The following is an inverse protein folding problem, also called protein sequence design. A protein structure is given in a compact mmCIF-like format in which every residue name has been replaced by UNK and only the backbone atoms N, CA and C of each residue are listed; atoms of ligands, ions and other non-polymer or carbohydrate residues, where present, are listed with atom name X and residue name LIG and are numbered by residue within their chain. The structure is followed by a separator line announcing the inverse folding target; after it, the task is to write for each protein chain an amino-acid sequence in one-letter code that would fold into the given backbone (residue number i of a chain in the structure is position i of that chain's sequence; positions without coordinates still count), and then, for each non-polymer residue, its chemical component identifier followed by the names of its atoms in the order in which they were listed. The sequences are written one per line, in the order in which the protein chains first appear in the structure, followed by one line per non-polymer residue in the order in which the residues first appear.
data_IF_342351981368
#
_entry.id   IF_342351981368
#
_cell.length_a   1.000
_cell.length_b   1.000
_cell.length_c   1.000
_cell.angle_alpha   90.00
_cell.angle_beta   90.00
_cell.angle_gamma   90.00
#
_symmetry.space_group_name_H-M   'P 1'
#
loop_
_entity.id
_entity.type
_entity.pdbx_description
1 polymer ?
#
# COMPACT_ATOMS: atom_id res chain seq x y z
N UNK A 1 -14.36 27.13 33.19
CA UNK A 1 -13.78 27.07 31.90
C UNK A 1 -14.30 28.37 31.02
N UNK A 2 -14.24 29.67 30.78
CA UNK A 2 -14.84 30.19 29.78
C UNK A 2 -14.16 30.06 27.99
N UNK A 3 -15.39 29.55 27.39
CA UNK A 3 -14.29 29.29 26.05
C UNK A 3 -13.81 30.32 25.75
N UNK A 4 -12.12 29.63 24.68
CA UNK A 4 -11.38 30.73 24.47
C UNK A 4 -11.66 31.49 23.12
N UNK A 5 -11.96 32.58 23.03
CA UNK A 5 -12.40 33.16 21.86
C UNK A 5 -11.17 33.42 20.73
N UNK A 6 -10.89 32.68 19.75
CA UNK A 6 -9.49 32.65 19.32
C UNK A 6 -9.76 33.50 18.18
N UNK A 7 -10.80 33.77 17.29
CA UNK A 7 -11.02 34.69 16.53
C UNK A 7 -10.98 36.16 16.73
N UNK A 8 -10.93 36.43 18.12
CA UNK A 8 -10.62 37.77 18.70
C UNK A 8 -8.93 38.05 18.89
N UNK A 9 -8.48 37.54 19.07
CA UNK A 9 -6.80 37.63 18.90
C UNK A 9 -6.57 38.54 17.75
N UNK A 10 -5.72 39.04 17.60
CA UNK A 10 -4.54 39.55 16.62
C UNK A 10 -4.01 37.91 15.60
N UNK A 11 -4.25 38.44 13.93
CA UNK A 11 -3.92 36.91 13.46
C UNK A 11 -2.53 36.43 13.78
N UNK A 12 -0.97 37.25 14.12
CA UNK A 12 -0.38 36.51 14.48
C UNK A 12 -0.17 35.42 15.77
N UNK A 13 -0.96 35.83 16.88
CA UNK A 13 -1.43 34.84 18.00
C UNK A 13 -1.98 34.31 17.77
N UNK A 14 -3.53 34.57 16.83
CA UNK A 14 -3.92 32.51 15.99
C UNK A 14 -2.84 31.86 15.70
N UNK A 15 -2.10 32.68 14.39
CA UNK A 15 -0.84 31.71 14.01
C UNK A 15 -0.06 31.03 14.90
N UNK A 16 0.46 31.59 16.24
CA UNK A 16 1.17 30.90 16.78
C UNK A 16 0.57 29.92 17.76
N UNK A 17 -0.38 30.01 18.05
CA UNK A 17 -1.79 28.81 19.12
C UNK A 17 -1.33 27.42 18.03
N UNK A 18 -1.71 28.12 16.48
CA UNK A 18 -1.46 26.71 15.94
C UNK A 18 -0.94 26.48 15.31
N UNK A 19 0.53 26.50 15.48
CA UNK A 19 2.08 26.86 14.99
C UNK A 19 2.64 25.65 16.24
N UNK A 20 2.03 25.94 17.53
CA UNK A 20 2.10 25.07 19.08
C UNK A 20 1.63 24.04 19.04
N UNK A 21 0.31 23.54 17.82
CA UNK A 21 -0.36 22.59 18.08
C UNK A 21 0.30 21.54 17.32
N UNK A 22 -0.11 19.88 17.57
CA UNK A 22 0.50 19.22 16.74
C UNK A 22 -0.90 18.67 15.62
N UNK A 23 -0.32 18.21 14.53
CA UNK A 23 -1.24 17.83 13.55
C UNK A 23 -2.41 16.97 13.29
N UNK A 24 -2.66 16.34 14.68
CA UNK A 24 -3.68 15.76 14.47
C UNK A 24 -4.67 17.03 15.46
N UNK A 25 -4.14 17.54 16.42
CA UNK A 25 -5.21 18.57 16.98
C UNK A 25 -5.84 19.85 16.06
N UNK A 26 -4.59 19.89 15.32
CA UNK A 26 -5.01 21.06 13.97
C UNK A 26 -5.99 19.89 12.48
N UNK A 27 -6.12 18.89 12.17
CA UNK A 27 -6.92 18.32 11.76
C UNK A 27 -8.24 18.03 12.03
N UNK A 28 -8.25 17.81 13.73
CA UNK A 28 -9.49 17.81 15.01
C UNK A 28 -10.52 18.94 14.72
N UNK A 29 -9.64 20.17 14.75
CA UNK A 29 -10.15 21.56 15.00
C UNK A 29 -10.77 21.81 13.33
N UNK A 30 -10.07 21.23 12.16
CA UNK A 30 -10.28 21.68 10.85
C UNK A 30 -11.38 21.19 10.39
N UNK A 31 -11.90 20.18 11.07
CA UNK A 31 -13.34 19.53 11.06
C UNK A 31 -14.42 20.11 11.72
N UNK A 32 -14.15 21.29 12.60
CA UNK A 32 -15.40 21.24 13.59
C UNK A 32 -16.20 22.73 12.75
N UNK A 33 -15.51 23.31 12.12
CA UNK A 33 -16.04 24.44 10.55
C UNK A 33 -15.46 24.77 9.84
N UNK A 34 -16.28 25.38 8.90
CA UNK A 34 -15.54 25.90 7.31
C UNK A 34 -14.42 27.24 7.66
N UNK A 35 -15.01 27.51 9.00
CA UNK A 35 -14.04 29.07 9.36
C UNK A 35 -12.88 28.76 10.32
N UNK A 36 -12.97 27.59 10.64
CA UNK A 36 -11.91 27.20 11.57
C UNK A 36 -10.57 26.26 10.51
N UNK A 37 -11.13 25.81 9.72
CA UNK A 37 -10.83 25.20 8.01
C UNK A 37 -9.77 26.21 7.74
N UNK A 38 -10.58 27.81 7.02
CA UNK A 38 -9.92 28.41 6.30
C UNK A 38 -8.83 29.60 7.57
N UNK A 39 -8.76 29.23 8.58
CA UNK A 39 -8.14 30.15 9.31
C UNK A 39 -6.82 29.17 9.03
N UNK A 40 -6.68 27.76 9.60
CA UNK A 40 -5.58 26.71 9.21
C UNK A 40 -5.18 27.07 8.05
N UNK A 41 -5.61 26.80 7.13
CA UNK A 41 -5.44 27.11 5.74
C UNK A 41 -4.35 27.93 5.30
N UNK A 42 -5.17 28.99 6.07
CA UNK A 42 -4.17 30.05 5.97
C UNK A 42 -2.78 30.63 7.03
N UNK A 43 -2.73 29.68 7.90
CA UNK A 43 -1.53 29.88 8.59
C UNK A 43 -0.82 28.75 8.82
N UNK A 44 -1.36 27.99 8.41
CA UNK A 44 0.10 26.79 8.62
C UNK A 44 0.71 26.28 6.94
N UNK A 45 -0.01 27.17 5.68
CA UNK A 45 0.64 26.49 4.93
C UNK A 45 2.33 26.29 4.57
N UNK A 46 2.89 27.42 5.41
CA UNK A 46 4.24 26.47 5.04
C UNK A 46 4.33 25.18 5.88
N UNK A 47 3.85 24.46 7.31
CA UNK A 47 3.52 23.59 7.79
C UNK A 47 3.77 22.14 6.20
N UNK A 48 2.38 22.88 5.67
CA UNK A 48 1.57 21.90 4.67
C UNK A 48 2.54 21.69 3.30
N UNK A 49 3.21 22.51 3.44
CA UNK A 49 3.80 22.58 2.21
C UNK A 49 5.30 21.41 2.23
N UNK A 50 5.98 20.98 3.44
CA UNK A 50 6.72 20.24 3.76
C UNK A 50 6.36 18.99 3.96
N UNK A 51 4.70 18.54 3.52
CA UNK A 51 4.33 17.36 3.67
C UNK A 51 4.64 16.94 1.63
N UNK A 52 5.58 15.60 1.70
CA UNK A 52 5.75 14.99 0.74
C UNK A 52 4.63 13.80 0.48
N UNK A 53 4.03 13.23 1.21
CA UNK A 53 3.33 12.39 0.71
C UNK A 53 1.89 12.04 2.34
N UNK A 54 1.55 11.36 2.17
CA UNK A 54 0.26 10.78 3.54
C UNK A 54 0.26 9.02 3.05
N UNK A 55 0.51 9.16 4.36
CA UNK A 55 0.25 7.30 4.40
C UNK A 55 -0.79 6.83 5.35
N UNK A 56 -1.55 6.01 4.90
CA UNK A 56 -2.70 5.42 5.32
C UNK A 56 -2.04 4.05 5.63
N UNK A 57 -2.51 3.56 6.64
CA UNK A 57 -2.02 2.51 7.82
C UNK A 57 -2.88 2.09 8.18
N UNK A 58 -3.16 0.84 8.19
CA UNK A 58 -4.15 -0.15 9.29
C UNK A 58 -3.86 -1.30 9.15
N UNK A 59 -2.65 -1.79 10.28
CA UNK A 59 -2.39 -2.75 11.13
C UNK A 59 -3.10 -3.23 12.37
N UNK A 60 -2.74 -3.03 13.31
CA UNK A 60 -3.27 -3.36 14.85
C UNK A 60 -4.28 -2.05 15.16
N UNK A 61 -3.98 -0.63 14.61
CA UNK A 61 -4.35 0.67 14.62
C UNK A 61 -4.41 1.05 12.94
N UNK A 62 -5.25 2.12 12.95
CA UNK A 62 -5.52 3.22 11.83
C UNK A 62 -4.56 4.15 12.32
N UNK A 63 -3.83 3.95 11.39
CA UNK A 63 -3.01 5.42 11.30
C UNK A 63 -2.80 6.15 9.64
N UNK A 64 -3.12 7.43 10.46
CA UNK A 64 -3.18 8.36 9.08
C UNK A 64 -2.07 9.31 8.84
N UNK A 65 -0.44 9.65 8.34
CA UNK A 65 0.58 10.09 9.03
C UNK A 65 0.89 10.86 7.77
N UNK A 66 0.77 12.46 8.15
CA UNK A 66 2.23 13.31 6.66
C UNK A 66 3.13 12.54 6.97
N UNK A 67 3.95 12.76 5.70
CA UNK A 67 5.26 12.46 5.88
C UNK A 67 6.04 13.34 5.35
N UNK A 68 6.94 14.26 5.83
CA UNK A 68 8.07 15.38 5.09
C UNK A 68 8.95 14.58 4.51
N UNK A 69 9.67 15.97 3.92
CA UNK A 69 10.69 15.45 2.61
C UNK A 69 11.27 15.21 3.49
N UNK A 70 12.03 15.22 4.93
CA UNK A 70 12.85 15.33 5.79
C UNK A 70 13.09 13.68 6.23
N UNK A 71 11.79 13.00 6.10
CA UNK A 71 11.18 11.64 6.12
C UNK A 71 10.89 11.75 7.39
N UNK A 72 10.44 12.69 8.41
CA UNK A 72 10.24 12.72 9.67
C UNK A 72 8.52 12.73 9.46
N UNK A 73 7.69 11.91 10.75
CA UNK A 73 6.25 11.78 10.05
C UNK A 73 5.34 12.63 11.14
N UNK A 74 4.34 13.06 10.97
CA UNK A 74 3.55 13.67 11.66
C UNK A 74 1.84 12.62 11.60
N UNK A 75 1.14 12.74 12.86
CA UNK A 75 -0.36 12.23 13.13
C UNK A 75 -1.16 12.79 12.46
N UNK A 76 -2.14 12.73 11.72
CA UNK A 76 -3.14 13.32 11.33
C UNK A 76 -4.21 12.69 12.18
N UNK A 77 -4.62 11.68 12.19
CA UNK A 77 -5.44 10.64 13.02
C UNK A 77 -5.26 8.94 13.15
N UNK A 78 -5.59 8.92 14.57
CA UNK A 78 -5.07 7.40 14.72
C UNK A 78 -6.73 6.86 15.23
N UNK A 79 -7.12 5.30 14.91
CA UNK A 79 -8.08 4.64 16.02
C UNK A 79 -7.98 3.92 16.13
N UNK A 80 -8.13 2.98 17.11
CA UNK A 80 -8.24 1.92 17.76
C UNK A 80 -8.88 0.87 16.59
N UNK A 81 -8.38 -0.27 16.10
CA UNK A 81 -9.56 -1.17 15.31
C UNK A 81 -9.75 -2.54 16.32
N UNK A 82 -8.63 -2.51 17.84
CA UNK A 82 -8.46 -4.13 18.04
C UNK A 82 -9.80 -3.84 19.23
N UNK A 83 -10.09 -5.04 20.28
CA UNK A 83 -10.38 -5.18 20.71
C UNK A 83 -11.97 -4.98 21.20
N UNK A 84 -12.64 -4.99 20.48
CA UNK A 84 -14.09 -4.77 19.79
C UNK A 84 -14.92 -5.89 20.35
N UNK A 85 -14.23 -6.80 21.06
CA UNK A 85 -15.26 -8.06 21.70
C UNK A 85 -16.53 -7.75 22.66
N UNK A 86 -16.33 -6.67 23.17
CA UNK A 86 -17.62 -6.17 23.92
C UNK A 86 -18.35 -4.69 23.15
N UNK A 87 -18.38 -4.66 22.01
CA UNK A 87 -18.87 -3.46 21.29
C UNK A 87 -20.05 -4.35 19.95
N UNK A 88 -21.49 -4.64 20.60
CA UNK A 88 -22.07 -4.90 19.92
C UNK A 88 -23.25 -4.15 19.26
N UNK A 89 -22.66 -2.84 18.98
CA UNK A 89 -23.19 -1.55 18.46
C UNK A 89 -22.29 -1.19 17.78
N UNK A 90 -22.60 -0.54 16.53
CA UNK A 90 -21.98 0.10 15.26
C UNK A 90 -21.69 1.35 15.81
N UNK A 91 -20.49 1.97 15.84
CA UNK A 91 -20.52 3.60 16.08
C UNK A 91 -20.87 4.48 14.77
N UNK A 92 -20.99 5.24 15.00
CA UNK A 92 -21.41 6.41 13.74
C UNK A 92 -20.09 7.44 14.41
N UNK A 93 -19.51 7.96 12.74
CA UNK A 93 -18.42 8.93 13.01
C UNK A 93 -18.95 10.12 11.87
N UNK A 94 -18.45 11.57 12.39
CA UNK A 94 -18.95 12.30 11.01
C UNK A 94 -17.30 13.24 10.70
N UNK A 95 -16.73 12.32 9.54
CA UNK A 95 -15.59 13.39 9.22
C UNK A 95 -16.00 14.40 8.19
N UNK A 96 -15.61 15.72 8.66
CA UNK A 96 -16.70 17.27 8.09
C UNK A 96 -18.41 16.87 7.60
N UNK A 97 -18.49 16.31 6.66
CA UNK A 97 -20.24 16.14 6.01
C UNK A 97 -20.50 14.72 5.58
N UNK A 98 -19.13 14.09 6.09
CA UNK A 98 -19.14 12.44 5.99
C UNK A 98 -19.87 11.81 7.06
N UNK A 99 -21.26 11.08 7.12
CA UNK A 99 -21.29 9.99 8.17
C UNK A 99 -20.60 8.94 7.51
N UNK A 100 -20.05 8.17 8.73
CA UNK A 100 -19.09 6.92 8.45
C UNK A 100 -19.66 5.74 9.59
N UNK A 101 -20.39 4.79 9.10
CA UNK A 101 -20.45 3.73 10.14
C UNK A 101 -19.66 2.70 10.41
N UNK A 102 -19.11 2.29 11.24
CA UNK A 102 -18.33 1.10 11.82
C UNK A 102 -19.01 -0.03 10.85
N UNK A 103 -18.10 -0.89 10.18
CA UNK A 103 -18.17 -2.19 9.97
C UNK A 103 -17.37 -3.17 10.71
N UNK A 104 -18.00 -4.57 10.50
CA UNK A 104 -17.16 -5.47 11.08
C UNK A 104 -16.55 -6.30 10.04
N UNK A 105 -15.61 -6.76 10.38
CA UNK A 105 -14.05 -8.16 9.77
C UNK A 105 -14.41 -8.88 10.61
N UNK A 106 -14.49 -10.15 10.44
CA UNK A 106 -14.21 -11.22 11.12
C UNK A 106 -12.85 -12.43 10.63
N UNK A 107 -12.21 -12.70 11.59
CA UNK A 107 -10.98 -13.77 10.92
C UNK A 107 -11.03 -14.58 12.24
N UNK A 108 -11.18 -15.89 11.89
CA UNK A 108 -10.79 -16.97 13.05
C UNK A 108 -11.78 -16.68 14.22
N UNK A 109 -10.70 -16.22 14.79
CA UNK A 109 -11.42 -15.26 16.55
C UNK A 109 -11.16 -13.85 16.77
N UNK A 110 -10.68 -12.97 15.80
CA UNK A 110 -10.71 -11.87 15.91
C UNK A 110 -11.60 -10.89 15.15
N UNK A 111 -12.64 -9.71 15.42
CA UNK A 111 -13.05 -8.91 14.90
C UNK A 111 -12.65 -7.77 14.75
N UNK A 112 -12.78 -7.10 14.05
CA UNK A 112 -12.20 -5.54 13.69
C UNK A 112 -13.47 -4.66 13.59
N UNK A 113 -13.23 -3.66 14.12
CA UNK A 113 -14.13 -2.99 13.71
C UNK A 113 -13.45 -2.09 13.06
N UNK A 114 -13.74 -1.65 11.81
CA UNK A 114 -13.34 -0.01 10.95
C UNK A 114 -14.15 -0.20 9.67
N UNK A 115 -14.15 1.05 8.79
CA UNK A 115 -15.03 1.99 8.05
C UNK A 115 -13.87 2.13 7.16
N UNK A 116 -13.47 1.52 5.72
CA UNK A 116 -12.70 1.64 4.64
C UNK A 116 -13.21 3.21 3.99
N UNK A 117 -14.14 3.83 4.75
CA UNK A 117 -14.54 4.97 4.32
C UNK A 117 -14.18 5.74 4.92
N UNK A 118 -13.47 5.74 6.12
CA UNK A 118 -12.36 6.55 7.17
C UNK A 118 -11.20 7.24 6.26
N UNK A 119 -10.67 6.37 5.56
CA UNK A 119 -9.44 6.46 4.33
C UNK A 119 -9.92 7.63 3.20
N UNK A 120 -11.20 6.91 2.85
CA UNK A 120 -11.84 8.05 1.99
C UNK A 120 -11.89 9.52 1.83
N UNK A 121 -13.01 9.38 3.28
CA UNK A 121 -13.06 10.38 4.41
C UNK A 121 -12.10 11.59 4.64
N UNK A 122 -11.29 10.97 5.22
CA UNK A 122 -10.27 11.27 5.54
C UNK A 122 -9.23 12.03 4.10
N UNK A 123 -8.73 10.81 3.28
CA UNK A 123 -8.44 12.06 2.19
C UNK A 123 -9.59 13.04 1.40
N UNK A 124 -10.97 12.48 1.67
CA UNK A 124 -11.73 13.88 0.88
C UNK A 124 -11.35 15.51 1.66
N UNK A 125 -10.92 15.30 2.93
CA UNK A 125 -11.19 16.46 3.77
C UNK A 125 -9.83 17.12 3.48
N UNK A 126 -8.80 16.11 3.83
CA UNK A 126 -6.99 16.68 3.52
C UNK A 126 -7.00 17.25 2.15
N UNK A 127 -7.89 16.82 1.10
CA UNK A 127 -7.94 18.20 -0.06
C UNK A 127 -8.14 19.62 0.15
N UNK A 128 -8.76 19.99 0.89
CA UNK A 128 -9.46 21.32 1.91
C UNK A 128 -8.26 21.88 2.11
N UNK A 129 -7.48 21.07 3.02
CA UNK A 129 -6.81 21.07 3.92
C UNK A 129 -5.10 21.02 3.80
N UNK A 130 -4.45 20.38 2.72
CA UNK A 130 -3.07 20.45 2.73
C UNK A 130 -2.96 20.77 1.16
N UNK A 131 -4.32 20.39 0.21
CA UNK A 131 -4.01 20.45 -1.23
C UNK A 131 -4.07 19.17 -2.02
N UNK A 132 -4.55 19.26 -3.11
CA UNK A 132 -5.21 17.64 -3.79
C UNK A 132 -4.45 17.06 -4.71
N UNK A 133 -2.76 17.38 -4.46
CA UNK A 133 -1.74 17.26 -5.03
C UNK A 133 -0.79 16.61 -4.72
N UNK A 134 -1.53 15.88 -2.86
CA UNK A 134 -0.26 14.96 -2.27
C UNK A 134 -0.12 13.61 -2.98
N UNK A 135 0.87 12.69 -2.81
CA UNK A 135 1.06 11.91 -3.31
C UNK A 135 0.58 10.90 -1.75
N UNK A 136 0.13 9.73 -2.21
CA UNK A 136 -0.87 8.69 -1.34
C UNK A 136 0.36 7.67 -1.14
N UNK A 137 0.19 6.54 -0.10
CA UNK A 137 0.89 5.69 0.38
C UNK A 137 -0.08 4.54 1.36
N UNK A 138 -0.42 3.40 0.70
CA UNK A 138 -1.27 2.69 2.00
C UNK A 138 -0.21 1.49 2.41
N UNK A 139 -0.53 0.85 3.41
CA UNK A 139 0.04 -0.09 4.33
C UNK A 139 -1.11 -0.62 4.71
N UNK A 140 -1.58 -1.91 4.43
CA UNK A 140 -2.67 -2.82 4.79
C UNK A 140 -1.76 -3.97 5.44
N UNK A 141 -1.76 -4.68 6.92
CA UNK A 141 -1.68 -5.69 7.31
C UNK A 141 -2.49 -6.47 8.48
N UNK A 142 -3.59 -6.82 7.86
CA UNK A 142 -4.28 -7.13 8.83
C UNK A 142 -5.45 -8.75 8.57
N UNK A 143 -5.96 -9.09 9.62
CA UNK A 143 -6.26 -10.29 9.63
C UNK A 143 -7.93 -10.34 9.09
N UNK A 144 -8.52 -10.29 8.15
CA UNK A 144 -10.01 -10.33 7.69
C UNK A 144 -10.61 -10.23 6.67
N UNK A 145 -11.60 -11.32 6.66
CA UNK A 145 -12.62 -11.69 5.25
C UNK A 145 -13.08 -10.60 4.70
N UNK A 146 -13.89 -10.65 3.48
CA UNK A 146 -13.90 -9.85 2.82
C UNK A 146 -14.12 -8.13 3.15
N UNK A 147 -12.30 -7.87 3.28
CA UNK A 147 -11.61 -6.24 3.50
C UNK A 147 -11.87 -5.89 2.30
N UNK A 148 -12.90 -4.89 2.33
CA UNK A 148 -12.62 -3.66 0.82
C UNK A 148 -11.57 -2.92 1.27
N UNK A 149 -10.83 -2.83 0.11
CA UNK A 149 -9.85 -1.79 -0.22
C UNK A 149 -10.58 -0.54 -0.07
N UNK A 150 -9.48 0.37 0.66
CA UNK A 150 -10.13 1.77 0.47
C UNK A 150 -9.91 2.51 -1.17
N UNK A 151 -11.14 3.29 -1.47
CA UNK A 151 -10.89 4.01 -3.02
C UNK A 151 -10.11 5.00 -2.96
N UNK A 152 -9.26 5.32 -2.36
CA UNK A 152 -8.27 6.50 -2.24
C UNK A 152 -7.42 7.02 -3.91
N UNK A 153 -7.91 8.06 -3.98
CA UNK A 153 -6.75 8.63 -5.46
C UNK A 153 -5.22 8.82 -5.03
N UNK A 154 -4.63 9.71 -6.44
CA UNK A 154 -3.15 9.45 -6.09
C UNK A 154 -2.51 8.10 -5.49
N UNK A 155 -2.76 7.48 -5.34
CA UNK A 155 -1.40 6.35 -4.68
C UNK A 155 -0.54 5.87 -5.67
N UNK A 156 0.54 6.37 -5.13
CA UNK A 156 2.04 6.15 -5.60
C UNK A 156 2.25 4.67 -5.41
N UNK A 157 2.06 4.03 -4.25
CA UNK A 157 2.90 2.56 -3.51
C UNK A 157 2.19 2.44 -2.58
N UNK A 158 1.63 0.73 -2.69
CA UNK A 158 0.50 0.12 -1.41
C UNK A 158 2.02 -1.13 -0.88
N UNK A 159 1.25 -1.27 -0.01
CA UNK A 159 1.94 -2.76 0.97
C UNK A 159 0.50 -3.52 1.43
N UNK A 160 0.33 -4.52 0.40
CA UNK A 160 -0.98 -5.11 1.23
C UNK A 160 -1.28 -6.47 1.50
N UNK A 161 -1.26 -7.02 2.82
CA UNK A 161 -1.24 -8.21 3.50
C UNK A 161 -2.42 -8.64 4.12
N UNK A 162 -3.32 -9.12 3.81
CA UNK A 162 -4.54 -9.49 3.71
C UNK A 162 -4.49 -10.87 4.50
N UNK A 163 -4.82 -11.40 5.13
CA UNK A 163 -5.17 -12.59 5.59
C UNK A 163 -6.57 -13.34 5.95
N UNK A 164 -6.76 -14.12 5.94
CA UNK A 164 -6.25 -15.17 5.16
C UNK A 164 -6.18 -14.67 3.48
N UNK A 165 -6.60 -14.23 2.78
CA UNK A 165 -6.50 -13.29 1.13
C UNK A 165 -7.26 -12.13 1.08
N UNK A 166 -6.64 -11.72 -0.18
CA UNK A 166 -7.52 -10.33 -0.43
C UNK A 166 -7.93 -11.26 -2.15
N UNK A 167 -9.42 -11.03 -2.25
CA UNK A 167 -9.66 -11.35 -3.60
C UNK A 167 -9.40 -10.45 -5.24
N UNK A 168 -9.51 -11.42 -6.31
CA UNK A 168 -9.12 -10.68 -7.15
C UNK A 168 -10.21 -9.21 -7.53
N UNK A 169 -11.41 -9.79 -7.26
CA UNK A 169 -12.49 -8.45 -7.81
C UNK A 169 -11.73 -7.07 -6.63
N UNK A 170 -11.75 -7.13 -5.53
CA UNK A 170 -11.26 -6.73 -4.69
C UNK A 170 -10.33 -5.73 -5.05
N UNK A 171 -8.83 -6.47 -5.74
CA UNK A 171 -7.93 -6.24 -6.38
C UNK A 171 -8.05 -5.14 -7.64
N UNK A 172 -8.95 -5.04 -8.37
CA UNK A 172 -9.20 -4.60 -9.51
C UNK A 172 -10.16 -3.18 -9.74
N UNK A 173 -10.86 -3.68 -8.42
CA UNK A 173 -11.94 -2.24 -7.81
C UNK A 173 -10.69 -1.05 -7.17
N UNK A 174 -9.88 -1.49 -5.99
CA UNK A 174 -8.91 -0.95 -5.62
C UNK A 174 -8.07 0.00 -7.05
N UNK A 175 -7.44 -0.87 -7.72
CA UNK A 175 -6.62 -0.43 -9.27
C UNK A 175 -7.63 0.55 -9.80
N UNK A 176 -8.61 0.13 -10.05
CA UNK A 176 -9.62 1.67 -10.79
C UNK A 176 -9.71 3.02 -10.04
N UNK A 177 -10.00 2.54 -8.83
CA UNK A 177 -9.44 4.04 -7.95
C UNK A 177 -8.33 5.13 -8.18
N UNK A 178 -7.01 4.12 -8.12
CA UNK A 178 -5.84 5.00 -8.52
C UNK A 178 -4.94 4.01 -9.21
N UNK A 179 -5.20 4.31 -10.74
CA UNK A 179 -4.34 3.53 -11.94
C UNK A 179 -3.42 3.72 -11.88
N UNK A 180 -2.35 5.14 -11.59
CA UNK A 180 -0.94 5.15 -11.85
C UNK A 180 -0.28 4.93 -11.04
N UNK A 181 -0.02 3.77 -9.94
CA UNK A 181 0.35 3.24 -8.57
C UNK A 181 2.08 2.47 -9.75
N UNK A 182 2.89 3.03 -9.01
CA UNK A 182 4.47 2.93 -9.24
C UNK A 182 5.10 1.22 -8.61
N UNK A 183 4.81 1.09 -7.84
CA UNK A 183 4.89 0.44 -6.80
C UNK A 183 4.07 -0.47 -5.88
N UNK A 184 3.96 -2.01 -5.84
CA UNK A 184 3.07 -2.97 -4.97
C UNK A 184 4.02 -4.25 -4.49
N UNK A 185 3.76 -3.89 -2.84
CA UNK A 185 3.87 -5.54 -2.32
C UNK A 185 2.84 -5.81 -1.81
N UNK A 186 2.57 -7.41 -2.70
CA UNK A 186 1.07 -7.76 -2.28
C UNK A 186 1.47 -9.41 -1.56
N UNK A 187 0.50 -9.92 -0.88
CA UNK A 187 0.57 -11.02 -0.53
C UNK A 187 -0.76 -11.50 -0.05
N UNK A 188 -0.96 -13.17 0.13
CA UNK A 188 -2.33 -13.56 0.34
C UNK A 188 -3.59 -13.21 -1.24
N UNK A 189 -3.08 -13.53 -2.11
CA UNK A 189 -3.58 -13.00 -3.07
C UNK A 189 -4.67 -14.55 -3.57
N UNK A 190 -6.07 -14.24 -3.80
CA UNK A 190 -7.12 -15.36 -4.42
C UNK A 190 -7.06 -14.74 -5.43
N UNK A 191 -6.22 -14.97 -6.78
CA UNK A 191 -6.48 -14.31 -8.31
C UNK A 191 -7.73 -14.54 -8.82
N UNK A 192 -8.76 -15.42 -8.05
CA UNK A 192 -10.00 -15.57 -8.68
C UNK A 192 -10.48 -14.54 -8.81
N UNK A 193 -11.27 -13.97 -9.82
CA UNK A 193 -12.06 -13.34 -10.19
C UNK A 193 -11.22 -11.72 -10.50
N UNK A 194 -10.13 -12.15 -10.53
CA UNK A 194 -8.86 -11.23 -11.61
C UNK A 194 -9.14 -11.27 -12.44
N UNK A 195 -8.68 -9.75 -13.24
CA UNK A 195 -9.09 -9.42 -14.50
C UNK A 195 -7.91 -9.91 -15.65
N UNK A 196 -7.95 -10.72 -16.91
CA UNK A 196 -7.37 -10.65 -17.81
C UNK A 196 -5.89 -9.56 -18.13
N UNK A 197 -6.89 -8.34 -18.14
CA UNK A 197 -6.37 -7.11 -18.36
C UNK A 197 -6.21 -6.20 -16.96
N UNK A 198 -5.95 -7.03 -16.06
CA UNK A 198 -5.95 -6.37 -14.53
C UNK A 198 -4.47 -5.44 -14.91
N UNK A 199 -4.57 -4.16 -13.68
CA UNK A 199 -3.36 -2.90 -14.08
C UNK A 199 -2.49 -3.84 -13.17
N UNK A 200 -2.25 -4.64 -12.05
CA UNK A 200 -1.53 -5.39 -11.32
C UNK A 200 -0.67 -5.78 -12.61
N UNK A 201 -0.89 -6.03 -13.55
CA UNK A 201 0.33 -6.65 -14.79
C UNK A 201 1.08 -5.24 -15.31
N UNK A 202 0.05 -4.29 -15.11
CA UNK A 202 1.31 -3.27 -15.68
C UNK A 202 2.10 -2.24 -14.84
N UNK A 203 1.90 -2.23 -13.65
CA UNK A 203 2.86 -1.78 -12.27
C UNK A 203 4.60 -1.71 -12.31
N UNK A 204 5.20 -1.01 -12.32
CA UNK A 204 6.64 -0.73 -12.91
C UNK A 204 7.20 -1.75 -11.89
N UNK A 205 6.68 -1.90 -10.47
CA UNK A 205 7.68 -2.49 -9.37
C UNK A 205 6.52 -3.01 -8.79
N UNK A 206 7.08 -4.48 -8.72
CA UNK A 206 5.68 -5.69 -7.93
C UNK A 206 6.98 -6.47 -6.74
N UNK A 207 6.78 -6.54 -5.51
CA UNK A 207 7.23 -7.64 -4.53
C UNK A 207 5.42 -8.49 -4.51
N UNK A 208 6.10 -9.74 -4.33
CA UNK A 208 4.63 -10.22 -3.85
C UNK A 208 5.77 -11.95 -3.72
N UNK A 209 4.45 -11.73 -2.56
CA UNK A 209 4.42 -13.33 -2.00
C UNK A 209 3.51 -14.62 -1.87
N UNK A 210 3.42 -15.48 -2.62
CA UNK A 210 2.26 -15.96 -2.84
C UNK A 210 2.79 -17.21 -3.34
N UNK A 211 2.34 -18.41 -1.99
CA UNK A 211 2.59 -19.82 -1.24
C UNK A 211 1.41 -21.04 -2.33
N UNK A 212 0.11 -20.09 -2.57
CA UNK A 212 -0.99 -20.59 -2.63
C UNK A 212 -1.84 -20.40 -4.11
N UNK A 213 -1.45 -19.59 -4.56
CA UNK A 213 -2.14 -19.19 -6.09
C UNK A 213 -1.79 -19.41 -7.19
N UNK A 214 -2.21 -18.83 -8.53
CA UNK A 214 -1.78 -19.01 -9.51
C UNK A 214 -1.53 -17.46 -10.13
N UNK A 215 -1.05 -16.59 -9.10
CA UNK A 215 -0.85 -15.52 -9.43
C UNK A 215 0.84 -15.22 -9.80
N UNK A 216 1.78 -16.36 -9.51
CA UNK A 216 3.01 -15.83 -9.66
C UNK A 216 2.83 -16.58 -11.58
N UNK A 217 2.60 -17.93 -12.00
CA UNK A 217 2.50 -17.88 -13.22
C UNK A 217 1.83 -17.19 -14.22
N UNK A 218 0.92 -16.06 -13.96
CA UNK A 218 0.19 -15.29 -14.23
C UNK A 218 0.99 -14.32 -14.67
N UNK A 219 2.09 -13.57 -13.60
CA UNK A 219 3.02 -12.77 -13.75
C UNK A 219 3.95 -13.16 -14.50
N UNK A 220 4.46 -14.12 -14.76
CA UNK A 220 5.26 -14.66 -15.66
C UNK A 220 4.82 -15.13 -17.08
N UNK A 221 3.67 -15.02 -17.09
CA UNK A 221 3.03 -14.71 -18.75
C UNK A 221 2.33 -13.14 -18.89
N UNK A 222 2.51 -12.17 -18.26
CA UNK A 222 1.76 -11.16 -18.96
C UNK A 222 2.65 -9.98 -17.95
N UNK A 223 3.26 -9.88 -17.29
CA UNK A 223 4.09 -8.75 -16.63
C UNK A 223 4.91 -7.54 -17.89
N UNK A 224 4.20 -6.75 -17.48
CA UNK A 224 4.45 -5.52 -18.20
C UNK A 224 5.07 -4.63 -17.53
N UNK A 225 5.36 -4.16 -16.70
CA UNK A 225 6.50 -3.45 -15.84
C UNK A 225 8.38 -3.99 -15.76
N UNK A 226 8.79 -3.07 -14.71
CA UNK A 226 10.47 -3.30 -14.78
C UNK A 226 10.66 -4.09 -13.99
N UNK A 227 10.44 -4.44 -12.42
CA UNK A 227 10.85 -4.51 -11.87
C UNK A 227 10.13 -5.44 -11.35
N UNK A 228 10.14 -7.06 -10.87
CA UNK A 228 9.59 -8.42 -9.94
C UNK A 228 10.27 -9.02 -9.36
N UNK A 229 9.87 -8.79 -8.15
CA UNK A 229 10.42 -9.91 -7.04
C UNK A 229 9.49 -10.73 -6.24
N UNK A 230 9.89 -11.96 -6.41
CA UNK A 230 8.61 -13.02 -6.65
C UNK A 230 9.30 -14.33 -5.27
N UNK A 231 8.30 -14.51 -4.41
CA UNK A 231 8.62 -15.73 -3.50
C UNK A 231 7.67 -16.64 -3.20
N UNK A 232 8.05 -17.41 -4.17
CA UNK A 232 6.48 -18.88 -4.36
C UNK A 232 7.39 -19.90 -3.44
N UNK A 233 6.52 -21.06 -3.10
CA UNK A 233 6.50 -22.36 -3.69
C UNK A 233 5.57 -23.23 -4.33
N UNK A 234 5.58 -22.26 -5.35
CA UNK A 234 4.77 -23.03 -6.48
C UNK A 234 4.89 -22.12 -7.68
N UNK A 235 6.06 -23.01 -8.42
CA UNK A 235 5.94 -22.72 -9.83
C UNK A 235 6.33 -23.92 -10.42
N UNK A 236 6.01 -23.65 -11.65
CA UNK A 236 6.25 -25.02 -12.61
C UNK A 236 7.79 -24.58 -13.27
N UNK A 237 8.61 -25.60 -13.77
CA UNK A 237 9.71 -25.34 -15.06
C UNK A 237 9.34 -24.99 -16.33
N UNK A 238 7.85 -25.33 -16.34
CA UNK A 238 7.60 -24.80 -17.86
C UNK A 238 7.08 -23.44 -17.94
N UNK A 239 6.60 -23.28 -16.99
CA UNK A 239 6.02 -21.38 -16.70
C UNK A 239 7.45 -20.81 -16.73
N UNK A 240 8.78 -21.11 -16.07
CA UNK A 240 9.56 -19.94 -16.39
C UNK A 240 10.11 -20.49 -17.53
N UNK A 241 10.34 -21.93 -18.52
CA UNK A 241 11.05 -22.00 -19.69
C UNK A 241 10.43 -21.54 -20.73
N UNK A 242 8.52 -21.02 -20.73
CA UNK A 242 7.64 -20.23 -21.52
C UNK A 242 8.08 -18.98 -21.64
N UNK A 243 8.48 -18.26 -20.03
CA UNK A 243 8.70 -16.69 -19.75
C UNK A 243 10.05 -16.58 -20.68
N UNK A 244 11.03 -17.47 -20.01
CA UNK A 244 12.32 -17.17 -20.80
C UNK A 244 12.43 -17.40 -22.53
N UNK A 245 11.95 -18.61 -22.92
CA UNK A 245 11.66 -17.84 -24.51
C UNK A 245 10.93 -17.16 -24.99
N UNK A 246 10.05 -16.35 -24.40
CA UNK A 246 9.08 -15.00 -24.83
C UNK A 246 10.43 -13.87 -24.25
N UNK A 247 11.39 -14.02 -23.50
CA UNK A 247 11.77 -13.03 -23.31
C UNK A 247 13.39 -12.42 -23.96
N UNK A 248 13.81 -13.98 -24.46
CA UNK A 248 15.06 -14.20 -25.07
C UNK A 248 14.58 -14.10 -26.60
N UNK A 249 13.25 -14.02 -27.17
CA UNK A 249 12.84 -13.54 -28.34
C UNK A 249 12.25 -12.61 -28.63
N UNK A 250 12.30 -11.34 -27.78
CA UNK A 250 11.81 -10.60 -27.25
C UNK A 250 10.32 -10.12 -27.95
N UNK A 251 9.83 -11.17 -27.95
CA UNK A 251 8.00 -11.19 -28.08
C UNK A 251 7.52 -10.96 -26.94
N UNK A 252 7.80 -10.41 -25.80
CA UNK A 252 7.20 -10.02 -24.42
C UNK A 252 7.99 -9.69 -23.62
N UNK A 253 7.67 -8.89 -22.72
CA UNK A 253 8.50 -8.05 -21.14
C UNK A 253 9.64 -7.03 -21.87
N UNK A 254 9.08 -6.28 -22.54
CA UNK A 254 10.25 -5.32 -23.35
C UNK A 254 10.86 -4.58 -22.39
N UNK A 255 9.60 -3.79 -21.01
CA UNK A 255 10.32 -3.28 -20.12
C UNK A 255 11.32 -3.61 -18.79
N UNK A 256 11.13 -4.94 -18.97
CA UNK A 256 11.77 -5.61 -18.10
C UNK A 256 13.45 -5.48 -17.74
N UNK A 257 13.44 -5.21 -16.51
CA UNK A 257 14.67 -5.25 -16.60
C UNK A 257 15.26 -6.14 -14.80
N UNK A 258 14.46 -6.06 -14.28
CA UNK A 258 15.01 -7.47 -12.88
C UNK A 258 13.84 -8.26 -12.79
N UNK A 259 13.72 -9.04 -12.93
CA UNK A 259 12.77 -10.34 -12.62
C UNK A 259 13.77 -11.32 -11.23
N UNK A 260 13.26 -10.98 -10.21
CA UNK A 260 14.09 -11.93 -9.43
C UNK A 260 12.62 -13.02 -8.87
N UNK A 261 12.81 -14.36 -8.91
CA UNK A 261 12.22 -15.67 -8.28
C UNK A 261 12.72 -16.32 -6.99
N UNK A 262 11.98 -16.39 -5.78
CA UNK A 262 12.95 -17.09 -4.92
C UNK A 262 12.21 -18.18 -4.76
N UNK A 263 12.51 -19.48 -4.43
CA UNK A 263 11.66 -20.76 -4.25
C UNK A 263 11.87 -21.10 -2.86
N UNK A 264 10.92 -21.20 -2.25
CA UNK A 264 10.51 -21.95 -0.55
C UNK A 264 10.51 -23.18 -1.34
N UNK A 265 11.29 -23.96 -0.39
CA UNK A 265 11.22 -25.51 -0.08
C UNK A 265 9.88 -25.61 0.59
N UNK A 266 9.09 -26.81 -0.24
CA UNK A 266 7.78 -27.09 0.21
C UNK A 266 7.48 -28.47 -0.21
N UNK A 267 7.23 -29.13 0.56
CA UNK A 267 7.46 -30.39 0.31
C UNK A 267 6.33 -31.47 -0.84
N UNK A 268 5.31 -30.51 -1.06
CA UNK A 268 3.95 -30.96 -1.62
C UNK A 268 3.97 -30.48 -3.20
N UNK A 269 4.95 -29.50 -3.78
CA UNK A 269 5.40 -29.31 -5.26
C UNK A 269 6.77 -30.36 -5.86
N UNK A 270 6.27 -30.48 -7.55
CA UNK A 270 7.03 -31.04 -7.67
C UNK A 270 8.79 -30.13 -7.74
N UNK A 271 10.03 -30.66 -8.01
CA UNK A 271 10.66 -30.26 -7.50
C UNK A 271 11.19 -29.25 -9.21
N UNK A 272 11.88 -28.36 -8.92
CA UNK A 272 12.17 -27.29 -9.86
C UNK A 272 13.38 -28.28 -10.77
N UNK A 273 12.96 -28.35 -12.02
CA UNK A 273 14.11 -28.61 -13.05
C UNK A 273 15.31 -27.86 -13.07
N UNK A 274 16.16 -27.20 -13.01
CA UNK A 274 17.20 -26.27 -13.47
C UNK A 274 18.24 -26.97 -14.73
N UNK A 275 18.14 -28.55 -15.04
CA UNK A 275 18.88 -29.14 -15.93
C UNK A 275 18.07 -29.33 -17.25
N UNK A 276 16.13 -29.26 -17.21
CA UNK A 276 15.63 -28.74 -17.97
C UNK A 276 15.46 -27.26 -18.48
N UNK A 277 15.40 -26.49 -17.51
CA UNK A 277 15.40 -25.01 -17.81
C UNK A 277 16.65 -24.69 -18.74
N UNK A 278 18.19 -25.16 -17.82
CA UNK A 278 19.18 -24.98 -19.36
C UNK A 278 19.21 -25.50 -20.44
N UNK A 279 18.49 -26.61 -20.48
CA UNK A 279 18.57 -27.48 -22.08
C UNK A 279 17.27 -26.73 -22.51
N UNK A 280 16.59 -26.40 -22.21
CA UNK A 280 15.62 -25.62 -23.39
C UNK A 280 15.99 -24.48 -23.51
N UNK A 281 16.72 -23.59 -23.37
CA UNK A 281 16.50 -22.02 -23.51
C UNK A 281 18.38 -21.79 -23.76
N UNK A 282 19.28 -22.96 -23.73
CA UNK A 282 20.84 -22.89 -24.49
C UNK A 282 21.56 -21.55 -23.49
N UNK A 283 21.20 -21.83 -21.94
CA UNK A 283 22.03 -20.77 -20.96
C UNK A 283 23.64 -21.34 -21.14
N UNK A 284 24.06 -19.96 -21.69
CA UNK A 284 25.63 -19.73 -21.42
C UNK A 284 26.04 -19.71 -20.22
N UNK A 285 27.07 -20.09 -19.74
CA UNK A 285 27.83 -19.92 -18.22
C UNK A 285 28.79 -19.13 -18.86
N UNK A 286 28.87 -17.89 -17.64
CA UNK A 286 29.49 -17.29 -17.48
C UNK A 286 31.04 -18.19 -17.26
N UNK A 287 32.25 -17.42 -17.54
CA UNK A 287 33.53 -17.49 -17.26
C UNK A 287 33.84 -17.62 -16.14
N UNK A 288 34.84 -18.02 -15.58
CA UNK A 288 35.25 -18.02 -13.89
C UNK A 288 36.28 -16.71 -13.86
N UNK A 289 36.33 -16.07 -14.91
CA UNK A 289 37.37 -14.93 -15.23
C UNK A 289 36.42 -13.71 -15.26
N UNK A 290 35.40 -13.65 -15.33
CA UNK A 290 34.17 -12.70 -15.53
C UNK A 290 33.41 -12.55 -14.37
N UNK A 291 33.94 -11.09 -13.82
CA UNK A 291 33.23 -10.80 -12.56
C UNK A 291 31.61 -11.00 -12.80
N UNK A 292 30.52 -11.49 -11.43
CA UNK A 292 29.38 -11.08 -12.14
C UNK A 292 28.84 -10.00 -12.27
N UNK A 293 28.15 -9.63 -13.47
CA UNK A 293 27.37 -8.53 -13.39
C UNK A 293 26.54 -8.13 -11.88
N UNK A 294 27.20 -6.49 -11.23
CA UNK A 294 26.31 -6.13 -10.20
C UNK A 294 25.45 -5.15 -10.94
N UNK A 295 24.54 -5.53 -9.98
CA UNK A 295 23.13 -4.85 -10.69
C UNK A 295 22.63 -4.74 -9.25
N UNK A 296 22.80 -2.99 -9.07
CA UNK A 296 22.04 -1.97 -7.94
C UNK A 296 20.92 -1.63 -7.59
N UNK A 297 19.94 -2.57 -7.52
CA UNK A 297 18.57 -2.45 -7.77
C UNK A 297 18.49 -1.78 -5.98
N UNK A 298 17.90 -0.26 -6.01
CA UNK A 298 17.20 0.29 -5.00
C UNK A 298 15.82 -0.09 -4.43
N UNK A 299 15.61 -0.82 -3.42
CA UNK A 299 14.56 -1.57 -2.95
C UNK A 299 14.09 -0.63 -2.64
N UNK A 300 12.54 -0.19 -2.97
CA UNK A 300 11.83 0.85 -2.76
C UNK A 300 10.52 0.12 -1.42
N UNK A 301 11.44 -0.99 -0.46
CA UNK A 301 10.97 -1.55 0.56
C UNK A 301 11.32 -0.45 1.71
N UNK A 302 10.65 0.68 1.60
CA UNK A 302 10.55 1.63 3.04
C UNK A 302 9.58 2.43 3.17
N UNK A 303 8.63 0.92 3.08
CA UNK A 303 7.16 1.11 4.07
C UNK A 303 7.10 -0.30 4.82
N UNK A 304 7.50 0.39 6.10
CA UNK A 304 7.78 -0.66 7.31
C UNK A 304 9.28 -1.71 6.90
N UNK A 305 9.85 -0.92 7.78
CA UNK A 305 10.56 -1.85 8.83
C UNK A 305 10.47 -2.82 9.43
N UNK A 306 10.53 -4.42 8.68
CA UNK A 306 10.92 -5.33 9.23
C UNK A 306 12.26 -5.00 9.86
N UNK A 307 12.86 -4.47 11.02
CA UNK A 307 14.40 -4.97 11.34
C UNK A 307 14.13 -6.27 11.86
N UNK A 308 14.45 -7.11 10.83
CA UNK A 308 15.30 -8.63 11.66
C UNK A 308 16.28 -8.59 11.62
N UNK A 309 16.94 -7.79 12.74
CA UNK A 309 18.26 -8.28 12.79
C UNK A 309 18.80 -9.71 11.96
N UNK A 310 19.91 -9.88 11.81
CA UNK A 310 20.22 -11.27 11.49
C UNK A 310 21.44 -11.20 13.25
N UNK A 311 21.04 -12.73 13.65
CA UNK A 311 21.96 -13.44 14.43
C UNK A 311 20.75 -14.67 14.12
#
# INVERSE_FOLDING_TARGET
MNPIRLFNFPYVVQREIMDSMDLHTIFLLSICSKRMNNLIVSVEKARFNKIKYILYKLTNFVSIEAVNYDHTSEVILTMDTTHCNLMNKKKKLYISDTLIESKWYTARRTKTAFADEVFESVQRHSYGLFGDNKECKLDINIYAYGFRLPKLKNVSGSNIHIVPSVDGKTLNDYFSASPNQDFINLSGVKPCKLKGNSKLYDINCIYTFDDKSKLVPNLLRKFGGRHAFIRTSKLDHRDVIQFLKKWKSNESFEKLEILQVTLRDNSDSEPMNPVEIKNAIDIKMLSESVNSPVYNCKTRLVLSIFRTNPL
#
